data_IF_206097931481
#
_entry.id   IF_206097931481
#
_cell.length_a   1.000
_cell.length_b   1.000
_cell.length_c   1.000
_cell.angle_alpha   90.00
_cell.angle_beta   90.00
_cell.angle_gamma   90.00
#
_symmetry.space_group_name_H-M   'P 1'
#
loop_
_entity.id
_entity.type
_entity.pdbx_description
1 polymer ?
#
# COMPACT_ATOMS: atom_id res chain seq x y z
N UNK A 1 14.79 8.83 -5.90
CA UNK A 1 15.26 8.41 -4.65
C UNK A 1 13.08 8.84 -4.28
N UNK A 2 12.81 7.83 -3.75
CA UNK A 2 11.17 7.69 -2.91
C UNK A 2 10.69 7.38 -3.91
N UNK A 3 10.23 7.52 -5.56
CA UNK A 3 9.82 7.45 -6.02
C UNK A 3 8.95 5.95 -5.77
N UNK A 4 9.61 4.68 -5.64
CA UNK A 4 8.88 3.54 -5.20
C UNK A 4 8.42 3.59 -3.94
N UNK A 5 9.07 4.48 -2.35
CA UNK A 5 8.82 4.78 -1.45
C UNK A 5 7.31 5.28 -1.39
N UNK A 6 7.01 6.47 -2.04
CA UNK A 6 6.15 7.37 -2.50
C UNK A 6 4.71 6.53 -2.95
N UNK A 7 5.30 5.52 -4.14
CA UNK A 7 4.63 5.02 -4.80
C UNK A 7 3.31 4.05 -3.72
N UNK A 8 4.31 3.09 -3.22
CA UNK A 8 3.62 2.69 -2.32
C UNK A 8 3.17 3.37 -0.90
N UNK A 9 3.58 4.56 -0.50
CA UNK A 9 2.44 5.40 0.53
C UNK A 9 1.20 5.55 -0.44
N UNK A 10 1.39 6.23 -1.40
CA UNK A 10 -0.38 6.41 -1.92
C UNK A 10 -0.53 5.09 -2.52
N UNK A 11 -0.42 3.80 -2.32
CA UNK A 11 -0.83 2.97 -2.63
C UNK A 11 -1.86 1.65 -1.29
N UNK A 12 -0.70 2.17 0.04
CA UNK A 12 -1.94 2.30 0.87
C UNK A 12 -2.94 3.29 1.00
N UNK A 13 -2.51 4.28 0.82
CA UNK A 13 -3.64 5.19 0.51
C UNK A 13 -5.10 5.06 0.53
N UNK A 14 -4.66 4.33 -1.15
CA UNK A 14 -5.74 3.76 -1.62
C UNK A 14 -6.41 2.33 -0.93
N UNK A 15 -6.05 1.36 -1.02
CA UNK A 15 -6.33 0.72 -0.32
C UNK A 15 -6.78 1.01 1.09
N UNK A 16 -6.60 1.95 1.76
CA UNK A 16 -7.44 2.51 2.90
C UNK A 16 -8.46 2.98 2.72
N UNK A 17 -8.54 3.49 2.01
CA UNK A 17 -10.09 4.08 1.09
C UNK A 17 -10.99 3.08 0.79
N UNK A 18 -10.24 2.37 0.29
CA UNK A 18 -11.25 1.07 -0.58
C UNK A 18 -11.53 0.22 0.87
N UNK A 19 -10.94 0.11 1.86
CA UNK A 19 -10.80 -0.84 2.90
C UNK A 19 -12.23 0.06 3.72
N UNK A 20 -12.45 0.75 3.82
CA UNK A 20 -13.10 1.43 4.82
C UNK A 20 -14.52 2.03 3.60
N UNK A 21 -14.41 2.34 2.61
CA UNK A 21 -15.27 2.79 1.43
C UNK A 21 -15.04 1.91 0.36
N UNK A 22 -15.81 0.58 -0.12
CA UNK A 22 -15.70 0.50 -1.59
C UNK A 22 -15.95 0.85 -2.52
N UNK A 23 -15.74 1.35 -3.55
CA UNK A 23 -16.19 1.79 -4.95
C UNK A 23 -16.70 0.74 -5.58
N UNK A 24 -17.57 1.51 -6.32
CA UNK A 24 -18.62 0.24 -7.24
C UNK A 24 -17.31 -0.02 -7.89
N UNK A 25 -17.03 0.84 -8.97
CA UNK A 25 -16.09 0.98 -9.91
C UNK A 25 -14.53 1.62 -9.30
N UNK A 26 -13.67 0.57 -9.44
CA UNK A 26 -12.02 0.32 -9.03
C UNK A 26 -11.71 1.20 -9.64
N UNK A 27 -11.95 1.48 -11.35
CA UNK A 27 -11.07 2.09 -12.12
C UNK A 27 -11.54 3.47 -12.46
N UNK A 28 -12.25 4.16 -12.08
CA UNK A 28 -13.26 5.25 -11.54
C UNK A 28 -12.26 5.70 -10.23
N UNK A 29 -12.63 4.91 -9.01
CA UNK A 29 -11.77 5.08 -8.49
C UNK A 29 -10.34 5.55 -8.40
N UNK A 30 -9.57 4.58 -8.62
CA UNK A 30 -8.01 5.12 -8.93
C UNK A 30 -7.88 6.37 -9.73
N UNK A 31 -8.80 6.61 -10.92
CA UNK A 31 -8.33 7.81 -11.80
C UNK A 31 -8.81 9.17 -10.74
N UNK A 32 -9.30 9.13 -9.99
CA UNK A 32 -10.04 10.85 -9.03
C UNK A 32 -9.16 10.25 -7.79
N UNK A 33 -8.32 9.23 -7.26
CA UNK A 33 -7.38 9.44 -6.42
C UNK A 33 -6.27 10.02 -7.11
N UNK A 34 -5.66 9.42 -8.14
CA UNK A 34 -4.56 9.98 -8.75
C UNK A 34 -4.74 11.76 -8.72
N UNK A 35 -5.88 11.82 -9.46
CA UNK A 35 -6.06 13.31 -9.69
C UNK A 35 -6.15 13.95 -8.24
N UNK A 36 -6.85 13.74 -7.18
CA UNK A 36 -7.03 14.45 -5.93
C UNK A 36 -5.57 14.27 -5.37
N UNK A 37 -4.38 13.12 -5.45
CA UNK A 37 -3.27 13.60 -5.39
C UNK A 37 -2.76 14.62 -6.23
N UNK A 38 -2.51 14.94 -7.17
CA UNK A 38 -1.93 15.82 -8.31
C UNK A 38 -2.61 17.35 -7.49
N UNK A 39 -4.18 17.26 -7.43
CA UNK A 39 -4.99 18.54 -7.07
C UNK A 39 -4.45 18.97 -5.48
N UNK A 40 -3.93 17.89 -4.83
CA UNK A 40 -3.38 18.67 -3.53
C UNK A 40 -1.92 18.45 -3.54
N UNK A 41 -1.01 18.37 -4.18
CA UNK A 41 0.15 18.95 -4.44
C UNK A 41 0.28 20.15 -5.34
N UNK A 42 -0.47 20.99 -5.73
CA UNK A 42 -0.36 21.79 -6.70
C UNK A 42 -0.88 23.11 -5.73
N UNK A 43 -2.12 22.84 -4.83
CA UNK A 43 -2.23 23.64 -3.95
C UNK A 43 -1.35 23.49 -3.24
N UNK A 44 -0.54 22.79 -2.58
CA UNK A 44 0.62 23.14 -1.78
C UNK A 44 1.70 23.93 -2.14
N UNK A 45 2.08 23.72 -3.29
CA UNK A 45 2.71 24.56 -4.23
C UNK A 45 2.50 26.22 -4.34
N UNK A 46 1.07 26.08 -4.64
CA UNK A 46 0.39 27.48 -4.77
C UNK A 46 0.06 28.13 -4.20
N UNK A 47 0.04 27.75 -3.07
CA UNK A 47 -1.09 28.22 -1.66
C UNK A 47 -2.30 28.17 -1.82
N UNK A 48 -3.00 28.35 -0.53
CA UNK A 48 -4.97 27.88 -1.04
C UNK A 48 -5.34 28.76 -1.93
N UNK A 49 -6.17 28.02 -3.05
CA UNK A 49 -7.13 28.31 -3.59
C UNK A 49 -8.10 29.26 -3.32
N UNK A 50 -8.18 30.23 -4.37
CA UNK A 50 -9.75 30.92 -4.81
C UNK A 50 -10.62 30.59 -4.65
N UNK A 51 -12.09 30.88 -4.01
CA UNK A 51 -13.18 30.14 -3.76
C UNK A 51 -13.77 30.07 -5.71
N UNK A 52 -14.18 29.55 -6.24
CA UNK A 52 -14.79 29.23 -8.07
C UNK A 52 -13.92 29.50 -8.47
N UNK A 53 -12.30 28.94 -8.29
CA UNK A 53 -11.19 29.21 -9.62
C UNK A 53 -11.13 27.28 -9.99
N UNK A 54 -11.25 27.26 -11.46
CA UNK A 54 -10.90 25.98 -11.62
C UNK A 54 -9.47 26.00 -12.12
N UNK A 55 -9.22 24.64 -11.07
CA UNK A 55 -7.79 24.15 -11.27
C UNK A 55 -7.65 22.98 -12.60
N UNK A 56 -7.10 23.78 -13.21
CA UNK A 56 -6.82 22.54 -14.93
C UNK A 56 -5.61 22.05 -13.96
N UNK A 57 -5.80 20.45 -14.17
CA UNK A 57 -4.40 19.92 -14.05
C UNK A 57 -3.71 19.87 -15.34
N UNK A 58 -2.26 20.09 -14.58
CA UNK A 58 -1.48 20.23 -16.01
C UNK A 58 -1.00 18.66 -16.29
N UNK A 59 -0.61 18.16 -17.57
CA UNK A 59 -0.07 16.56 -17.84
C UNK A 59 0.65 16.07 -16.85
N UNK A 60 0.40 14.74 -16.08
CA UNK A 60 1.39 14.12 -15.22
C UNK A 60 2.84 14.52 -15.16
N UNK A 61 3.81 14.76 -14.46
CA UNK A 61 4.89 14.54 -14.77
C UNK A 61 5.88 13.22 -15.20
N UNK A 62 6.66 12.87 -15.30
CA UNK A 62 7.64 11.18 -15.62
C UNK A 62 7.51 11.00 -14.19
N UNK A 63 7.58 11.61 -13.01
CA UNK A 63 7.68 10.84 -11.90
C UNK A 63 6.48 10.51 -11.45
N UNK A 64 5.04 11.59 -11.90
CA UNK A 64 3.95 11.11 -11.24
C UNK A 64 3.67 9.93 -12.41
N UNK A 65 3.80 9.71 -13.33
CA UNK A 65 4.14 8.65 -13.99
C UNK A 65 4.04 7.31 -13.88
N UNK A 66 5.31 7.77 -13.61
CA UNK A 66 6.13 6.52 -12.92
C UNK A 66 5.79 5.83 -11.82
N UNK A 67 5.55 6.84 -10.78
CA UNK A 67 4.96 6.26 -9.55
C UNK A 67 3.22 5.54 -9.84
N UNK A 68 2.59 6.10 -10.61
CA UNK A 68 1.33 5.60 -10.95
C UNK A 68 1.68 3.87 -11.71
N UNK A 69 2.56 4.25 -12.51
CA UNK A 69 2.62 2.63 -13.25
C UNK A 69 2.79 1.86 -12.28
N UNK A 70 4.05 2.08 -11.25
CA UNK A 70 4.16 0.91 -10.01
C UNK A 70 3.61 0.53 -9.50
N UNK A 71 2.48 1.52 -8.94
CA UNK A 71 1.91 1.21 -7.66
C UNK A 71 0.40 0.83 -8.40
N UNK A 72 -0.32 0.97 -9.24
CA UNK A 72 -1.28 0.45 -9.76
C UNK A 72 -1.02 -1.30 -10.05
N UNK A 73 -0.38 -2.04 -10.36
CA UNK A 73 -0.29 -3.09 -10.06
C UNK A 73 -0.53 -3.67 -8.97
N UNK A 74 0.28 -3.06 -7.65
CA UNK A 74 0.51 -3.50 -6.23
C UNK A 74 -0.79 -3.43 -5.88
N UNK A 75 -1.75 -2.09 -6.26
CA UNK A 75 -2.81 -1.91 -5.74
C UNK A 75 -4.08 -2.81 -6.05
N UNK A 76 -4.13 -3.15 -7.42
CA UNK A 76 -5.25 -3.76 -8.13
C UNK A 76 -4.72 -5.97 -7.63
N UNK A 77 -3.51 -6.03 -7.32
CA UNK A 77 -3.34 -7.21 -7.09
C UNK A 77 -3.25 -7.53 -5.31
N UNK A 78 -3.24 -6.75 -5.07
CA UNK A 78 -3.89 -7.10 -3.58
C UNK A 78 -5.48 -6.58 -3.15
N UNK A 79 -5.91 -6.14 -4.19
CA UNK A 79 -7.62 -6.40 -4.16
C UNK A 79 -8.30 -7.48 -4.47
N UNK A 80 -7.40 -8.16 -5.38
CA UNK A 80 -7.72 -9.27 -6.44
C UNK A 80 -7.79 -10.81 -5.67
N UNK A 81 -6.84 -10.37 -4.74
CA UNK A 81 -6.04 -11.42 -3.92
C UNK A 81 -6.32 -11.32 -2.26
N UNK A 82 -7.30 -10.15 -1.94
CA UNK A 82 -6.93 -10.12 -1.02
C UNK A 82 -7.89 -10.97 0.65
N UNK A 83 -8.49 -12.06 -0.47
CA UNK A 83 -8.55 -12.69 0.76
C UNK A 83 -7.74 -13.94 0.86
N UNK A 84 -7.06 -13.92 0.10
CA UNK A 84 -5.71 -15.21 0.23
C UNK A 84 -4.30 -14.18 1.42
N UNK A 85 -4.40 -12.91 0.75
CA UNK A 85 -3.84 -12.49 1.51
C UNK A 85 -4.22 -12.19 3.14
N UNK A 86 -5.46 -12.04 3.46
CA UNK A 86 -5.86 -11.66 4.72
C UNK A 86 -5.86 -13.15 5.35
N UNK A 87 -5.86 -13.84 4.71
CA UNK A 87 -5.65 -15.61 5.21
C UNK A 87 -4.13 -15.82 5.79
N UNK A 88 -3.11 -15.18 4.98
CA UNK A 88 -1.73 -15.17 6.02
C UNK A 88 -1.80 -14.23 6.86
N UNK A 89 -2.53 -13.13 6.97
CA UNK A 89 -2.67 -12.07 8.36
C UNK A 89 -2.86 -13.43 9.76
N UNK A 90 -4.21 -13.21 9.37
CA UNK A 90 -4.82 -14.14 10.33
C UNK A 90 -4.33 -15.09 10.81
N UNK A 91 -3.00 -16.14 10.60
CA UNK A 91 -2.11 -17.13 10.52
C UNK A 91 -1.27 -16.76 11.30
N UNK A 92 -0.96 -15.77 11.41
CA UNK A 92 0.27 -14.85 12.25
C UNK A 92 -0.19 -13.91 13.16
N UNK A 93 -0.89 -13.40 12.67
CA UNK A 93 -1.26 -12.47 13.91
C UNK A 93 -3.09 -12.89 14.97
N UNK A 94 -1.89 -13.87 16.17
CA UNK A 94 -2.64 -14.66 16.54
C UNK A 94 -4.05 -14.02 17.22
N UNK A 95 -3.39 -13.16 18.46
CA UNK A 95 -4.03 -12.21 19.05
C UNK A 95 -5.11 -11.10 18.69
N UNK A 96 -4.90 -11.00 17.31
CA UNK A 96 -5.38 -10.34 16.60
C UNK A 96 -6.57 -10.65 15.56
N UNK A 97 -7.42 -9.96 15.81
CA UNK A 97 -8.82 -10.47 14.71
C UNK A 97 -8.46 -9.40 13.49
N UNK A 98 -8.81 -9.81 12.57
CA UNK A 98 -7.94 -8.58 10.92
C UNK A 98 -8.82 -7.40 11.47
N UNK A 99 -10.37 -7.46 11.80
CA UNK A 99 -11.13 -6.10 11.91
C UNK A 99 -10.87 -5.31 12.94
N UNK A 100 -10.58 -5.80 13.86
CA UNK A 100 -9.66 -4.77 14.87
C UNK A 100 -8.63 -3.94 14.85
N UNK A 101 -7.85 -4.78 13.88
CA UNK A 101 -6.59 -3.85 13.59
C UNK A 101 -6.39 -2.48 13.03
N UNK A 102 -5.73 -1.55 13.58
CA UNK A 102 -5.52 -0.14 13.00
C UNK A 102 -5.85 -0.48 11.48
N UNK A 103 -6.77 0.39 10.84
CA UNK A 103 -7.06 -0.14 9.00
C UNK A 103 -5.09 0.15 8.28
N UNK A 104 -4.68 1.48 9.10
CA UNK A 104 -3.41 1.74 8.18
C UNK A 104 -2.60 0.19 7.90
N UNK A 105 -2.36 -0.01 9.68
CA UNK A 105 -1.55 -1.52 9.67
C UNK A 105 -2.25 -2.99 8.75
N UNK A 106 -3.23 -2.83 8.49
CA UNK A 106 -4.15 -3.91 7.69
C UNK A 106 -3.80 -3.87 6.06
N UNK A 107 -3.91 -2.60 5.80
CA UNK A 107 -3.65 -1.68 4.86
C UNK A 107 -2.46 -2.24 3.95
N UNK A 108 -0.96 -1.63 5.01
CA UNK A 108 0.68 -2.27 4.90
C UNK A 108 0.81 -3.10 5.06
N UNK A 109 -0.15 -4.19 5.89
CA UNK A 109 0.00 -5.75 5.66
C UNK A 109 -0.20 -6.23 4.36
N UNK A 110 -1.14 -6.06 4.23
CA UNK A 110 -1.71 -6.49 2.69
C UNK A 110 -1.32 -6.43 1.14
N UNK A 111 -0.44 -4.67 1.23
CA UNK A 111 0.52 -4.28 -0.11
C UNK A 111 1.72 -5.12 -0.05
N UNK A 112 2.46 -4.93 1.30
CA UNK A 112 3.41 -5.90 1.95
C UNK A 112 3.51 -7.50 1.50
N UNK A 113 2.96 -7.95 1.73
CA UNK A 113 2.34 -9.47 1.36
C UNK A 113 1.66 -10.29 -0.02
N UNK A 114 1.10 -8.86 -0.36
CA UNK A 114 1.30 -9.19 -1.92
C UNK A 114 2.03 -9.04 -2.65
N UNK A 115 3.08 -8.25 -2.06
CA UNK A 115 4.27 -7.86 -2.83
C UNK A 115 5.04 -9.26 -2.81
N UNK A 116 5.24 -9.69 -2.06
CA UNK A 116 6.03 -10.94 -0.92
C UNK A 116 5.71 -11.94 -1.89
N UNK A 117 4.41 -12.73 -2.49
CA UNK A 117 3.75 -13.51 -2.58
C UNK A 117 3.72 -13.71 -3.96
N UNK A 118 3.87 -12.67 -4.66
CA UNK A 118 3.50 -12.51 -6.26
C UNK A 118 4.98 -11.38 -6.77
N UNK A 119 5.36 -10.43 -6.08
CA UNK A 119 6.78 -9.64 -6.89
C UNK A 119 7.91 -10.52 -7.15
N UNK A 120 8.23 -11.17 -7.51
CA UNK A 120 9.36 -11.90 -7.69
C UNK A 120 10.54 -10.76 -8.09
N UNK A 121 10.75 -9.75 -8.30
CA UNK A 121 11.46 -8.92 -8.91
C UNK A 121 11.86 -7.81 -7.36
N UNK A 122 10.49 -8.52 -6.49
CA UNK A 122 11.56 -7.36 -4.82
C UNK A 122 11.61 -8.22 -4.33
N UNK A 123 12.74 -8.47 -3.79
CA UNK A 123 13.46 -8.93 -2.47
C UNK A 123 12.08 -9.16 -1.12
N UNK A 124 12.12 -10.23 -0.66
CA UNK A 124 10.85 -9.57 0.83
C UNK A 124 11.62 -8.30 1.91
N UNK A 125 12.47 -9.01 1.75
CA UNK A 125 13.35 -8.29 2.91
C UNK A 125 13.16 -6.08 2.53
N UNK A 126 13.24 -6.31 1.42
CA UNK A 126 12.22 -4.88 0.77
C UNK A 126 11.45 -4.09 1.15
N UNK A 127 10.62 -5.43 0.86
CA UNK A 127 9.07 -5.24 1.06
C UNK A 127 8.82 -5.16 2.53
N UNK A 128 9.35 -5.65 3.07
CA UNK A 128 9.10 -5.69 4.88
C UNK A 128 9.73 -4.38 5.29
N UNK A 129 10.76 -3.93 4.51
CA UNK A 129 11.80 -2.91 5.32
C UNK A 129 10.62 -1.52 4.94
N UNK A 130 10.04 -1.53 3.95
CA UNK A 130 9.30 -0.31 2.96
C UNK A 130 7.73 -0.58 4.15
N UNK A 131 7.22 -1.63 4.48
CA UNK A 131 6.40 -1.66 5.34
C UNK A 131 6.37 -0.88 6.52
N UNK A 132 7.34 -1.62 6.97
CA UNK A 132 7.67 -1.07 8.47
C UNK A 132 8.11 0.34 8.35
N UNK A 133 8.33 1.42 7.57
CA UNK A 133 8.98 3.00 7.64
C UNK A 133 7.13 2.91 7.21
N UNK A 134 6.91 2.65 6.01
CA UNK A 134 5.11 3.71 6.36
C UNK A 134 4.26 3.05 7.22
N UNK A 135 4.29 1.70 7.95
CA UNK A 135 3.75 1.65 9.13
C UNK A 135 3.97 3.35 10.58
N UNK A 136 5.21 3.01 10.35
CA UNK A 136 5.49 3.97 11.64
C UNK A 136 5.23 5.31 10.84
N UNK A 137 5.52 5.96 9.60
CA UNK A 137 4.95 7.25 9.36
C UNK A 137 3.41 7.53 9.44
N UNK A 138 2.82 6.75 8.93
CA UNK A 138 1.43 7.01 9.28
C UNK A 138 0.59 6.39 10.54
N UNK A 139 0.99 5.64 11.59
CA UNK A 139 0.49 5.10 12.49
C UNK A 139 1.65 5.19 13.54
N UNK A 140 2.14 4.35 14.30
CA UNK A 140 3.05 4.26 15.66
C UNK A 140 4.75 3.51 15.56
N UNK A 141 5.29 3.91 16.45
CA UNK A 141 6.27 3.30 16.72
C UNK A 141 5.94 1.60 17.03
N UNK A 142 4.95 1.33 17.23
CA UNK A 142 4.34 0.25 17.70
C UNK A 142 3.69 -0.33 16.77
N UNK A 143 3.55 0.30 15.61
CA UNK A 143 2.42 -0.33 14.61
C UNK A 143 3.75 -0.63 13.56
N UNK A 144 5.05 -0.11 13.25
CA UNK A 144 5.87 -0.46 12.98
C UNK A 144 6.74 -2.16 13.41
N UNK A 145 6.88 -2.23 14.45
CA UNK A 145 6.76 -3.20 15.46
C UNK A 145 5.97 -4.89 15.09
N UNK A 146 4.51 -4.09 14.93
CA UNK A 146 3.69 -5.08 14.81
C UNK A 146 4.08 -5.75 13.53
N UNK A 147 4.06 -4.91 12.30
CA UNK A 147 4.24 -5.11 10.58
C UNK A 147 5.36 -5.91 10.73
N UNK A 148 6.44 -5.62 11.32
CA UNK A 148 7.57 -6.21 10.99
C UNK A 148 7.10 -7.74 11.33
N UNK A 149 6.70 -8.00 12.72
CA UNK A 149 6.64 -8.97 13.88
C UNK A 149 5.61 -10.05 12.40
N UNK A 150 5.09 -9.45 11.60
CA UNK A 150 4.02 -10.70 11.15
C UNK A 150 4.81 -11.15 9.68
N UNK A 151 4.86 -9.68 9.21
CA UNK A 151 5.67 -10.20 7.97
C UNK A 151 7.03 -10.89 8.04
N UNK A 152 7.87 -10.83 8.93
CA UNK A 152 8.86 -11.74 9.35
C UNK A 152 8.80 -13.15 9.30
N UNK A 153 7.88 -13.40 9.97
CA UNK A 153 7.06 -14.54 9.95
C UNK A 153 6.80 -15.67 8.61
N UNK A 154 5.61 -14.35 7.90
CA UNK A 154 5.64 -15.08 6.50
C UNK A 154 6.48 -15.03 5.53
N UNK A 155 8.31 -14.00 5.65
CA UNK A 155 9.03 -14.55 5.14
C UNK A 155 9.73 -15.70 5.20
N UNK A 156 9.42 -15.99 7.15
CA UNK A 156 10.29 -17.43 6.65
C UNK A 156 9.67 -18.39 6.23
N UNK A 157 8.25 -18.51 6.20
CA UNK A 157 7.71 -19.56 5.68
C UNK A 157 8.36 -19.55 4.12
N UNK A 158 8.43 -18.40 3.51
CA UNK A 158 8.59 -18.55 2.08
C UNK A 158 9.88 -18.77 2.01
N UNK A 159 10.74 -18.96 2.91
CA UNK A 159 11.89 -18.68 2.24
C UNK A 159 12.92 -19.92 2.19
N UNK A 160 11.95 -21.16 3.22
CA UNK A 160 12.26 -22.71 3.55
C UNK A 160 11.18 -23.30 2.45
N UNK A 161 11.56 -23.58 1.68
CA UNK A 161 10.12 -24.02 0.97
C UNK A 161 10.90 -25.07 0.04
N UNK A 162 11.56 -24.99 -0.85
CA UNK A 162 12.31 -25.58 -1.87
C UNK A 162 12.72 -26.99 -1.27
N UNK A 163 13.44 -26.73 -0.58
CA UNK A 163 14.10 -28.30 0.05
C UNK A 163 13.30 -28.83 1.19
N UNK A 164 12.31 -28.12 1.96
CA UNK A 164 10.99 -29.11 1.96
C UNK A 164 10.56 -30.01 1.43
N UNK A 165 10.50 -29.84 0.26
CA UNK A 165 9.07 -29.90 -0.69
C UNK A 165 10.43 -31.58 -1.45
N UNK A 166 11.22 -31.99 -0.72
CA UNK A 166 11.94 -32.99 -1.53
C UNK A 166 11.59 -34.08 -0.63
#
# INVERSE_FOLDING_TARGET
>A
MGTRREARERAVQFLFQYDLNPPANVDEALDQFWDSQRTAALAEDKGPATWGEKIELPPPTAEESAARVFAEPLIRGAIEHQNEIDEHIKKHAKNWELHRMAAVDRNVLRLAIYEMLYREDIPPVVSINEAVDIAKKFSTQDSGKFVNGILDKIKGELMRPAREIK
#
